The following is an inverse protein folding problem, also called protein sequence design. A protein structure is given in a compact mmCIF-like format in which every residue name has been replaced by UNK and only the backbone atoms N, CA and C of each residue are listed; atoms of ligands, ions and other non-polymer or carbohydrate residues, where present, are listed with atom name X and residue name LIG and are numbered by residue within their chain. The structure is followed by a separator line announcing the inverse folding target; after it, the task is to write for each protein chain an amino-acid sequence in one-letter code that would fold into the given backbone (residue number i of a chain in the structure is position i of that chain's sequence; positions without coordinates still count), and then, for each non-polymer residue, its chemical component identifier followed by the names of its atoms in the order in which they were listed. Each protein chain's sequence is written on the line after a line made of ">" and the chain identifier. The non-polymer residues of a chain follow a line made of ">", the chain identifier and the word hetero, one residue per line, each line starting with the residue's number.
data_IF_229714993808
#
_entry.id   IF_229714993808
#
_cell.length_a   1.000
_cell.length_b   1.000
_cell.length_c   1.000
_cell.angle_alpha   90.00
_cell.angle_beta   90.00
_cell.angle_gamma   90.00
#
_symmetry.space_group_name_H-M   'P 1'
#
loop_
_entity.id
_entity.type
_entity.pdbx_description
1 polymer ?
#
# COMPACT_ATOMS: atom_id res chain seq x y z
N UNK A 1 -35.19 2.07 -26.89
CA UNK A 1 -35.32 3.04 -26.69
C UNK A 1 -35.50 3.70 -25.07
N UNK A 2 -35.74 2.87 -24.06
CA UNK A 2 -35.72 2.95 -22.57
C UNK A 2 -34.53 3.41 -22.46
N UNK A 3 -33.48 2.65 -22.35
CA UNK A 3 -32.03 2.99 -21.83
C UNK A 3 -31.57 3.99 -22.43
N UNK A 4 -31.63 4.50 -23.71
CA UNK A 4 -31.54 6.06 -24.15
C UNK A 4 -32.24 7.27 -23.06
N UNK A 5 -33.46 7.02 -22.68
CA UNK A 5 -34.10 7.59 -21.86
C UNK A 5 -33.39 7.93 -20.16
N UNK A 6 -32.95 6.22 -19.79
CA UNK A 6 -32.62 6.64 -18.27
C UNK A 6 -31.26 7.15 -18.89
N UNK A 7 -30.67 6.96 -19.83
CA UNK A 7 -28.79 7.35 -19.74
C UNK A 7 -29.51 9.06 -19.37
N UNK A 8 -30.46 9.71 -20.05
CA UNK A 8 -30.63 11.39 -20.39
C UNK A 8 -30.83 11.71 -18.76
N UNK A 9 -31.10 10.39 -17.63
CA UNK A 9 -32.09 11.37 -16.49
C UNK A 9 -30.99 11.08 -15.61
N UNK A 10 -29.70 10.62 -15.79
CA UNK A 10 -28.62 10.58 -15.14
C UNK A 10 -27.74 11.73 -14.82
N UNK A 11 -27.40 12.05 -13.32
CA UNK A 11 -26.62 13.43 -13.04
C UNK A 11 -24.79 13.43 -13.85
N UNK A 12 -24.38 14.69 -14.16
CA UNK A 12 -22.90 13.81 -14.73
C UNK A 12 -21.89 12.88 -14.09
N UNK A 13 -22.16 13.07 -12.87
CA UNK A 13 -21.31 12.13 -12.29
C UNK A 13 -22.46 10.28 -11.61
N UNK A 14 -23.47 10.56 -12.09
CA UNK A 14 -24.54 9.66 -12.31
C UNK A 14 -24.39 8.25 -12.86
N UNK A 15 -24.80 7.14 -12.19
CA UNK A 15 -24.51 5.63 -12.66
C UNK A 15 -25.76 4.95 -12.56
N UNK A 16 -25.69 3.92 -13.17
CA UNK A 16 -26.86 3.43 -13.37
C UNK A 16 -26.67 1.55 -12.93
N UNK A 17 -27.36 1.08 -12.46
CA UNK A 17 -27.10 -0.74 -11.90
C UNK A 17 -28.52 -1.13 -12.60
N UNK A 18 -28.37 -2.37 -13.54
CA UNK A 18 -29.22 -3.30 -14.22
C UNK A 18 -28.59 -4.28 -14.32
N UNK A 19 -29.73 -5.15 -13.46
CA UNK A 19 -29.60 -6.17 -13.06
C UNK A 19 -30.14 -7.42 -14.29
N UNK A 20 -29.52 -8.23 -14.63
CA UNK A 20 -30.00 -9.53 -15.41
C UNK A 20 -29.25 -10.91 -15.07
N UNK A 21 -29.95 -11.65 -15.75
CA UNK A 21 -29.24 -13.08 -15.87
C UNK A 21 -28.29 -13.43 -16.80
N UNK A 22 -27.84 -14.68 -16.85
CA UNK A 22 -27.11 -15.12 -17.73
C UNK A 22 -27.50 -14.75 -19.38
N UNK A 23 -29.07 -15.20 -19.22
CA UNK A 23 -29.61 -15.15 -20.71
C UNK A 23 -29.04 -14.17 -21.93
N UNK A 24 -29.58 -12.80 -21.20
CA UNK A 24 -29.36 -12.09 -22.13
C UNK A 24 -28.24 -10.82 -21.67
N UNK A 25 -27.30 -11.36 -20.56
CA UNK A 25 -26.28 -10.53 -20.00
C UNK A 25 -25.62 -10.16 -21.36
N UNK A 26 -25.04 -10.69 -22.23
CA UNK A 26 -23.96 -10.26 -23.59
C UNK A 26 -24.75 -9.56 -24.37
N UNK A 27 -26.12 -9.53 -24.75
CA UNK A 27 -26.73 -8.84 -25.73
C UNK A 27 -27.31 -7.31 -24.75
N UNK A 28 -27.67 -7.16 -23.92
CA UNK A 28 -27.57 -6.07 -22.44
C UNK A 28 -26.14 -5.30 -22.72
N UNK A 29 -25.23 -6.05 -22.46
CA UNK A 29 -24.18 -5.79 -22.44
C UNK A 29 -24.09 -4.62 -23.60
N UNK A 30 -23.20 -5.14 -24.69
CA UNK A 30 -23.42 -4.93 -26.35
C UNK A 30 -24.34 -3.75 -26.73
N UNK A 31 -25.79 -3.54 -26.02
CA UNK A 31 -26.68 -2.43 -25.97
C UNK A 31 -26.12 -1.33 -25.14
N UNK A 32 -25.74 -1.44 -23.67
CA UNK A 32 -25.33 -0.45 -22.72
C UNK A 32 -23.71 0.31 -23.62
N UNK A 33 -23.02 -0.68 -23.98
CA UNK A 33 -21.62 -0.07 -24.81
C UNK A 33 -22.06 0.60 -25.74
N UNK A 34 -23.19 0.50 -26.66
CA UNK A 34 -23.48 1.45 -27.74
C UNK A 34 -24.01 2.45 -27.39
N UNK A 35 -25.07 2.53 -26.27
CA UNK A 35 -25.38 3.54 -25.34
C UNK A 35 -24.65 4.52 -24.87
N UNK A 36 -24.08 4.06 -23.60
CA UNK A 36 -23.28 4.53 -22.51
C UNK A 36 -21.43 4.56 -23.05
N UNK A 37 -21.21 3.62 -23.81
CA UNK A 37 -19.74 4.15 -24.44
C UNK A 37 -18.89 3.05 -23.44
N UNK A 38 -17.72 2.26 -24.10
CA UNK A 38 -17.57 1.40 -23.29
C UNK A 38 -16.34 1.77 -22.40
N UNK A 39 -15.95 3.47 -22.26
CA UNK A 39 -15.41 3.93 -21.22
C UNK A 39 -16.25 4.15 -20.35
N UNK A 40 -17.44 3.77 -20.53
CA UNK A 40 -17.97 4.22 -18.93
C UNK A 40 -18.92 2.81 -18.67
N UNK A 41 -17.96 1.99 -19.14
CA UNK A 41 -18.84 0.56 -18.03
C UNK A 41 -17.50 0.22 -17.24
N UNK A 42 -18.34 0.39 -15.42
CA UNK A 42 -17.56 0.54 -14.28
C UNK A 42 -17.11 -1.00 -14.01
N UNK A 43 -18.43 -1.77 -14.11
CA UNK A 43 -18.41 -3.24 -13.75
C UNK A 43 -19.66 -4.11 -14.39
N UNK A 44 -19.16 -5.57 -13.83
CA UNK A 44 -20.11 -6.66 -13.94
C UNK A 44 -19.99 -7.23 -12.36
N UNK A 45 -20.63 -6.94 -11.52
CA UNK A 45 -21.04 -7.39 -10.19
C UNK A 45 -22.04 -8.80 -10.11
N UNK A 46 -20.46 -9.92 -9.79
CA UNK A 46 -21.47 -10.85 -9.82
C UNK A 46 -22.41 -11.10 -7.97
N UNK A 47 -23.99 -10.94 -8.27
CA UNK A 47 -25.01 -11.23 -7.45
C UNK A 47 -25.30 -12.31 -7.28
N UNK A 48 -25.04 -12.91 -5.38
CA UNK A 48 -25.53 -14.33 -5.56
C UNK A 48 -27.04 -14.37 -4.73
N UNK A 49 -27.95 -14.98 -5.87
CA UNK A 49 -29.35 -15.16 -5.95
C UNK A 49 -30.03 -16.25 -5.05
N UNK A 50 -29.66 -17.52 -5.07
CA UNK A 50 -29.68 -18.11 -3.89
C UNK A 50 -28.68 -19.27 -3.09
N UNK A 51 -29.03 -19.47 -1.72
CA UNK A 51 -27.97 -20.24 -1.14
C UNK A 51 -28.19 -21.58 -0.87
N UNK A 52 -29.65 -22.42 -1.74
CA UNK A 52 -29.65 -23.81 -1.09
C UNK A 52 -29.95 -24.16 -2.71
N UNK A 53 -28.79 -24.92 -2.81
CA UNK A 53 -28.80 -26.29 -4.17
C UNK A 53 -30.45 -27.17 -4.39
N UNK A 54 -30.73 -26.74 -5.78
CA UNK A 54 -32.15 -27.43 -5.89
C UNK A 54 -31.67 -28.72 -6.13
N UNK A 55 -32.45 -29.66 -5.24
CA UNK A 55 -32.24 -31.54 -5.62
C UNK A 55 -32.47 -31.76 -7.34
N UNK A 56 -33.27 -30.78 -8.14
CA UNK A 56 -33.84 -31.66 -9.06
C UNK A 56 -33.56 -30.92 -10.01
N UNK A 57 -32.42 -30.26 -10.30
CA UNK A 57 -31.37 -29.37 -11.30
C UNK A 57 -31.08 -30.64 -11.54
N UNK A 58 -30.47 -30.47 -12.84
CA UNK A 58 -29.63 -30.92 -13.83
C UNK A 58 -28.54 -30.21 -14.46
N UNK A 59 -27.35 -30.96 -14.22
CA UNK A 59 -26.26 -30.13 -14.60
C UNK A 59 -25.80 -28.98 -13.87
N UNK A 60 -25.07 -27.87 -14.54
CA UNK A 60 -24.71 -26.94 -13.33
C UNK A 60 -25.88 -25.96 -13.33
N UNK A 61 -25.99 -25.84 -11.62
CA UNK A 61 -26.70 -25.19 -11.16
C UNK A 61 -26.36 -23.60 -10.88
N UNK A 62 -27.31 -22.52 -11.86
CA UNK A 62 -26.95 -21.54 -12.10
C UNK A 62 -27.54 -20.56 -10.24
N UNK A 63 -26.49 -19.93 -9.56
CA UNK A 63 -26.84 -19.48 -8.46
C UNK A 63 -26.62 -18.18 -8.54
N UNK A 64 -26.18 -17.25 -9.13
CA UNK A 64 -25.37 -16.18 -10.05
C UNK A 64 -26.70 -15.48 -10.73
N UNK A 65 -27.21 -13.95 -10.70
CA UNK A 65 -27.06 -12.80 -11.12
C UNK A 65 -26.13 -11.92 -11.47
N UNK A 66 -26.06 -11.19 -12.38
CA UNK A 66 -25.49 -10.27 -12.84
C UNK A 66 -25.72 -8.34 -12.58
N UNK A 67 -25.39 -7.70 -11.69
CA UNK A 67 -25.52 -6.34 -12.12
C UNK A 67 -24.60 -5.14 -12.97
N UNK A 68 -24.74 -5.07 -14.17
CA UNK A 68 -24.28 -4.07 -14.63
C UNK A 68 -23.77 -2.87 -14.14
N UNK A 69 -22.56 -2.45 -14.37
CA UNK A 69 -22.31 -1.03 -14.01
C UNK A 69 -22.02 0.21 -14.96
N UNK A 70 -23.13 1.03 -15.62
CA UNK A 70 -22.14 2.06 -16.37
C UNK A 70 -22.52 3.28 -15.74
N UNK A 71 -21.81 4.48 -15.46
CA UNK A 71 -21.52 5.61 -15.54
C UNK A 71 -22.05 6.81 -16.54
N UNK A 72 -22.25 7.86 -16.15
CA UNK A 72 -22.42 8.78 -17.58
C UNK A 72 -21.03 9.07 -17.92
N UNK A 73 -20.43 9.33 -16.92
CA UNK A 73 -18.97 10.15 -18.08
C UNK A 73 -17.61 8.64 -17.80
N UNK A 74 -16.71 8.81 -18.25
CA UNK A 74 -15.66 7.97 -17.94
C UNK A 74 -14.86 8.23 -16.90
N UNK A 75 -14.15 7.46 -16.37
CA UNK A 75 -13.14 7.39 -15.29
C UNK A 75 -13.91 7.36 -13.71
N UNK A 76 -15.12 7.56 -13.84
CA UNK A 76 -16.20 7.37 -12.14
C UNK A 76 -15.39 6.43 -11.60
N UNK A 77 -15.36 6.79 -9.80
CA UNK A 77 -15.29 5.91 -9.34
C UNK A 77 -15.88 5.88 -7.94
N UNK A 78 -16.48 5.05 -7.31
CA UNK A 78 -17.37 4.71 -6.25
C UNK A 78 -16.45 4.87 -5.24
N UNK A 79 -17.30 5.98 -3.80
CA UNK A 79 -16.67 6.58 -2.44
C UNK A 79 -15.94 5.04 -2.32
N UNK A 80 -15.58 5.02 -1.09
CA UNK A 80 -14.32 3.86 -0.46
C UNK A 80 -15.90 3.51 0.98
N UNK A 81 -16.07 2.84 1.58
CA UNK A 81 -16.87 1.92 2.60
C UNK A 81 -16.31 2.44 3.43
N UNK A 82 -16.82 3.00 4.27
CA UNK A 82 -16.71 3.56 5.35
C UNK A 82 -15.48 2.63 6.33
N UNK A 83 -14.76 3.22 7.38
CA UNK A 83 -14.04 2.22 8.15
C UNK A 83 -14.99 1.72 9.20
N UNK A 84 -14.49 0.05 9.79
CA UNK A 84 -14.87 -0.32 10.21
C UNK A 84 -13.83 0.08 11.85
N UNK A 85 -14.92 -0.32 13.14
CA UNK A 85 -14.21 -0.29 14.08
C UNK A 85 -12.81 -1.63 14.38
N UNK A 86 -13.49 -3.01 13.55
CA UNK A 86 -12.34 -3.89 13.54
C UNK A 86 -10.92 -2.83 12.84
N UNK A 87 -11.40 -2.71 12.00
CA UNK A 87 -10.38 -1.56 10.76
C UNK A 87 -9.24 -1.03 11.56
N UNK A 88 -9.80 -0.55 12.62
CA UNK A 88 -9.42 0.72 13.53
C UNK A 88 -8.76 0.01 14.77
N UNK A 89 -9.09 -1.05 14.93
CA UNK A 89 -8.35 -2.11 16.15
C UNK A 89 -7.44 -2.01 16.42
N UNK A 90 -6.96 -2.26 15.33
CA UNK A 90 -5.00 -2.67 14.96
C UNK A 90 -3.90 -1.20 15.39
N UNK A 91 -5.07 -0.02 15.21
CA UNK A 91 -4.10 1.22 15.39
C UNK A 91 -4.15 1.30 16.66
N UNK A 92 -2.43 1.89 17.77
CA UNK A 92 -2.31 1.65 18.39
C UNK A 92 -1.33 2.71 18.98
N UNK A 93 -1.54 3.31 19.99
CA UNK A 93 -0.34 4.28 20.47
C UNK A 93 0.73 3.90 21.50
N UNK A 94 1.70 3.04 21.19
CA UNK A 94 2.47 2.76 22.48
C UNK A 94 3.10 3.20 22.94
N UNK A 95 3.44 4.55 21.83
CA UNK A 95 4.95 5.87 22.47
C UNK A 95 4.40 7.04 22.80
N UNK A 96 3.03 7.30 23.06
CA UNK A 96 2.18 8.10 23.23
C UNK A 96 2.26 9.08 22.05
N UNK A 97 1.88 8.68 20.53
CA UNK A 97 2.15 9.40 19.43
C UNK A 97 0.94 10.87 19.95
N UNK A 98 1.22 11.73 18.88
CA UNK A 98 -0.20 12.29 17.93
C UNK A 98 -1.68 11.30 17.89
N UNK A 99 -0.98 10.58 16.97
CA UNK A 99 -2.54 9.54 16.51
C UNK A 99 -1.75 8.56 16.53
N UNK A 100 -3.06 7.55 17.25
CA UNK A 100 -2.76 6.11 16.96
C UNK A 100 -2.43 5.36 15.90
N UNK A 101 -1.23 4.73 15.83
CA UNK A 101 -0.54 4.21 14.03
C UNK A 101 -0.36 2.35 14.11
N UNK A 102 -0.16 1.89 12.83
CA UNK A 102 0.11 0.74 13.20
C UNK A 102 1.61 0.04 12.20
N UNK A 103 2.15 -0.60 13.04
CA UNK A 103 3.31 -1.15 12.09
C UNK A 103 3.06 -1.33 10.94
N UNK A 104 4.44 -0.83 9.81
CA UNK A 104 4.28 -0.94 8.48
C UNK A 104 5.72 -1.80 7.94
N UNK A 105 5.64 -2.00 6.57
CA UNK A 105 7.33 -2.64 6.14
C UNK A 105 7.59 -1.22 5.87
N UNK A 106 9.40 -1.13 5.99
CA UNK A 106 10.15 0.25 6.14
C UNK A 106 10.69 -0.04 4.87
N UNK A 107 10.09 -1.54 3.72
CA UNK A 107 10.68 -1.20 2.43
C UNK A 107 9.87 -2.01 1.29
N UNK A 108 9.81 -1.83 0.23
CA UNK A 108 9.12 -2.25 -0.66
C UNK A 108 10.06 -3.35 -1.88
N UNK A 109 9.65 -4.33 -2.62
CA UNK A 109 10.11 -4.89 -3.71
C UNK A 109 10.45 -3.87 -5.02
N UNK A 110 11.71 -4.14 -5.78
CA UNK A 110 11.96 -3.84 -6.09
C UNK A 110 13.56 -3.04 -6.54
N UNK A 111 14.24 -3.87 -5.97
CA UNK A 111 15.67 -3.37 -5.51
C UNK A 111 16.60 -3.22 -6.92
N UNK A 112 16.19 -4.30 -7.38
CA UNK A 112 17.00 -4.07 -8.80
C UNK A 112 16.70 -2.71 -9.77
N UNK A 113 15.77 -2.32 -9.94
CA UNK A 113 14.96 -1.42 -10.64
C UNK A 113 15.31 0.18 -9.64
N UNK A 114 15.50 -0.12 -8.49
CA UNK A 114 15.61 1.20 -7.83
C UNK A 114 16.98 1.20 -6.74
N UNK A 115 18.07 0.48 -7.29
CA UNK A 115 18.96 0.43 -6.20
C UNK A 115 19.51 1.73 -6.04
N UNK A 116 18.86 3.16 -6.26
CA UNK A 116 19.58 4.03 -5.55
C UNK A 116 18.71 4.48 -3.79
N UNK A 117 17.71 3.35 -3.90
CA UNK A 117 16.86 3.30 -2.70
C UNK A 117 17.51 2.15 -1.50
N UNK A 118 18.89 1.58 -2.45
CA UNK A 118 19.57 0.28 -1.78
C UNK A 118 20.48 0.55 -0.86
N UNK A 119 20.63 0.80 0.08
CA UNK A 119 21.85 1.36 0.97
C UNK A 119 21.41 1.20 2.55
N UNK A 120 22.62 1.32 3.11
CA UNK A 120 22.64 1.13 4.55
C UNK A 120 22.51 1.99 5.47
N UNK A 121 21.85 1.97 6.24
CA UNK A 121 21.72 2.62 7.89
C UNK A 121 22.19 1.90 8.90
N UNK A 122 23.26 2.64 9.68
CA UNK A 122 23.84 2.50 10.59
C UNK A 122 22.95 2.63 12.22
N UNK A 123 22.65 1.64 12.49
CA UNK A 123 21.77 1.22 13.87
C UNK A 123 22.21 2.28 15.17
N UNK A 124 21.30 2.57 15.68
CA UNK A 124 21.84 3.78 16.12
C UNK A 124 22.02 3.13 17.98
N UNK A 125 21.40 2.02 17.79
CA UNK A 125 21.95 1.32 19.57
C UNK A 125 23.22 0.13 19.70
N UNK A 126 23.51 -0.23 18.27
CA UNK A 126 24.09 -1.19 17.87
C UNK A 126 25.63 -1.30 17.03
N UNK A 127 25.49 0.16 16.30
CA UNK A 127 26.37 0.43 15.18
C UNK A 127 26.29 -0.54 13.99
N UNK A 128 25.47 -1.58 13.81
CA UNK A 128 25.32 -2.75 12.85
C UNK A 128 24.69 -1.77 11.72
N UNK A 129 25.18 -2.12 10.37
CA UNK A 129 24.58 -1.92 9.25
C UNK A 129 23.38 -2.44 8.73
N UNK A 130 22.33 -1.83 8.35
CA UNK A 130 20.91 -2.42 8.41
C UNK A 130 20.82 -1.68 6.61
N UNK A 131 20.68 -3.11 6.01
CA UNK A 131 20.13 -3.29 4.96
C UNK A 131 18.79 -4.16 4.39
N UNK A 132 17.66 -2.97 3.65
CA UNK A 132 16.66 -3.78 2.85
C UNK A 132 17.45 -5.49 2.71
N UNK A 133 15.94 -6.05 2.41
CA UNK A 133 15.71 -7.59 2.31
C UNK A 133 16.22 -7.71 0.97
N UNK A 134 16.88 -9.32 0.59
CA UNK A 134 16.67 -9.59 -0.94
C UNK A 134 15.73 -9.20 -1.79
N UNK A 135 16.23 -8.45 -2.87
CA UNK A 135 14.97 -7.94 -3.85
C UNK A 135 14.11 -6.67 -3.51
N UNK A 136 14.37 -6.35 -2.28
CA UNK A 136 13.64 -5.21 -1.40
C UNK A 136 14.62 -4.07 -1.26
N UNK A 137 14.22 -2.58 -1.72
CA UNK A 137 14.33 -1.18 -1.22
C UNK A 137 13.67 -0.40 -0.19
N UNK A 138 14.51 0.37 0.09
CA UNK A 138 13.94 1.20 1.04
C UNK A 138 12.86 1.84 0.36
N UNK A 139 11.55 2.34 0.98
CA UNK A 139 10.64 3.24 0.50
C UNK A 139 10.86 4.70 0.44
N UNK A 140 11.94 5.35 0.57
CA UNK A 140 12.44 6.60 0.28
C UNK A 140 14.15 6.92 0.44
N UNK A 141 14.49 7.12 -0.60
CA UNK A 141 15.94 7.72 -1.18
C UNK A 141 16.17 8.68 0.51
N UNK A 142 17.42 8.51 -0.33
CA UNK A 142 18.48 8.75 1.42
C UNK A 142 18.12 10.31 2.04
N UNK A 143 17.74 11.42 1.16
CA UNK A 143 17.79 12.64 1.67
C UNK A 143 16.56 12.73 2.92
N UNK A 144 15.15 12.18 2.48
CA UNK A 144 14.14 11.96 3.06
C UNK A 144 14.84 10.94 4.29
N UNK A 145 14.95 9.86 3.71
CA UNK A 145 15.54 8.55 5.12
C UNK A 145 16.11 9.01 6.22
N UNK A 146 17.20 10.43 5.91
CA UNK A 146 17.62 10.85 6.63
C UNK A 146 17.33 12.11 7.60
N UNK A 147 16.32 12.64 6.74
CA UNK A 147 15.07 13.41 8.02
C UNK A 147 14.88 12.71 9.06
N UNK A 148 13.95 11.59 8.56
CA UNK A 148 13.35 10.42 9.74
C UNK A 148 14.94 10.07 10.75
N UNK A 149 16.03 9.81 10.36
CA UNK A 149 16.92 9.01 11.48
C UNK A 149 17.34 10.19 12.09
N UNK A 150 17.18 11.36 11.60
CA UNK A 150 17.88 12.51 12.44
C UNK A 150 17.24 12.74 13.89
N UNK A 151 15.91 12.37 13.92
CA UNK A 151 15.03 11.72 14.80
C UNK A 151 15.43 11.01 15.80
N UNK A 152 16.32 10.17 15.82
CA UNK A 152 17.16 8.93 16.57
C UNK A 152 18.15 9.59 17.20
N UNK A 153 18.97 9.89 16.03
CA UNK A 153 20.31 10.53 16.37
C UNK A 153 21.06 11.55 15.29
N UNK A 154 22.20 11.85 14.96
CA UNK A 154 22.83 12.67 14.32
C UNK A 154 23.43 11.50 13.37
N UNK A 155 22.65 11.80 11.66
CA UNK A 155 23.04 11.03 11.07
C UNK A 155 24.04 12.09 9.73
N UNK A 156 24.47 11.57 9.37
CA UNK A 156 25.55 11.75 7.54
C UNK A 156 25.29 10.82 6.80
N UNK A 157 25.04 11.08 5.30
CA UNK A 157 25.20 10.76 4.45
C UNK A 157 27.16 10.04 3.93
N UNK A 158 27.45 8.97 3.88
CA UNK A 158 28.98 8.91 3.70
C UNK A 158 28.78 7.36 2.83
N UNK A 159 29.97 7.84 2.02
CA UNK A 159 30.32 6.55 0.68
C UNK A 159 30.83 5.78 1.40
N UNK A 160 30.34 3.87 1.18
CA UNK A 160 30.69 2.49 1.83
C UNK A 160 31.30 1.88 0.69
N UNK A 161 32.05 1.46 0.86
CA UNK A 161 32.52 0.41 -0.20
C UNK A 161 31.70 -0.97 -0.01
N UNK A 162 30.12 -1.17 -0.41
CA UNK A 162 29.47 -1.98 0.11
C UNK A 162 28.74 -2.24 -1.57
N UNK A 163 29.71 -2.45 -2.64
CA UNK A 163 28.86 -3.14 -3.54
C UNK A 163 28.41 -4.12 -3.93
N UNK A 164 29.42 -5.17 -3.30
CA UNK A 164 28.87 -6.40 -3.30
C UNK A 164 27.40 -6.94 -1.90
N UNK A 165 27.18 -6.42 -1.52
CA UNK A 165 25.55 -6.28 -0.68
C UNK A 165 24.95 -5.90 -1.40
N UNK A 166 24.84 -4.69 -1.92
CA UNK A 166 24.20 -4.00 -2.68
C UNK A 166 24.10 -4.57 -3.72
N UNK A 167 25.01 -5.36 -4.57
CA UNK A 167 24.24 -6.70 -5.51
C UNK A 167 23.30 -7.23 -5.13
N UNK A 168 24.06 -8.58 -4.11
CA UNK A 168 22.93 -9.63 -3.42
C UNK A 168 21.88 -9.25 -3.47
N UNK A 169 21.59 -7.63 -2.65
CA UNK A 169 20.31 -7.85 -2.25
C UNK A 169 19.08 -7.18 -3.59
N UNK A 170 20.34 -6.56 -4.94
CA UNK A 170 19.78 -6.11 -6.13
C UNK A 170 19.72 -6.94 -7.18
N UNK A 171 19.90 -8.38 -6.55
CA UNK A 171 19.86 -9.16 -7.43
C UNK A 171 21.14 -9.31 -8.99
N UNK A 172 21.80 -8.35 -9.01
CA UNK A 172 22.77 -8.06 -10.07
C UNK A 172 24.43 -8.24 -10.23
N UNK A 173 24.64 -7.94 -10.69
CA UNK A 173 26.67 -8.48 -11.00
C UNK A 173 27.23 -6.97 -10.36
N UNK A 174 27.91 -7.34 -9.61
CA UNK A 174 28.54 -6.17 -8.33
C UNK A 174 28.73 -5.14 -9.62
N UNK A 175 29.64 -5.07 -10.55
CA UNK A 175 30.09 -4.50 -11.75
C UNK A 175 28.43 -2.99 -12.62
N UNK A 176 27.05 -4.06 -12.36
CA UNK A 176 26.15 -3.13 -12.44
C UNK A 176 25.51 -2.37 -11.47
N UNK A 177 25.39 -2.29 -10.34
CA UNK A 177 25.37 -2.18 -9.05
C UNK A 177 25.42 -0.43 -9.32
N UNK A 178 24.77 0.56 -9.38
CA UNK A 178 24.54 2.28 -8.89
C UNK A 178 25.88 2.50 -8.36
N UNK A 179 26.93 2.99 -8.55
CA UNK A 179 28.09 3.48 -7.86
C UNK A 179 28.04 4.51 -6.84
N UNK A 180 26.83 5.73 -6.49
CA UNK A 180 26.59 6.96 -6.46
C UNK A 180 25.79 6.92 -5.10
N UNK A 181 25.36 5.92 -4.23
CA UNK A 181 24.46 5.52 -3.22
C UNK A 181 25.49 5.88 -2.14
N UNK A 182 24.83 7.04 -1.45
CA UNK A 182 25.62 7.10 0.00
C UNK A 182 24.73 6.27 1.22
N UNK A 183 25.67 5.83 2.14
CA UNK A 183 24.93 5.23 3.73
C UNK A 183 24.51 6.13 4.52
N UNK A 184 23.71 6.15 5.13
CA UNK A 184 22.76 6.84 6.45
C UNK A 184 24.01 6.57 7.82
N UNK A 185 25.17 7.14 7.98
CA UNK A 185 25.88 6.75 9.15
C UNK A 185 26.08 7.62 10.30
N UNK A 186 26.26 7.29 11.63
CA UNK A 186 26.38 7.98 12.60
C UNK A 186 27.46 9.22 12.28
N UNK A 187 26.86 10.46 12.51
CA UNK A 187 28.03 11.69 12.57
C UNK A 187 28.67 11.94 13.96
N UNK A 188 27.85 10.83 15.01
CA UNK A 188 28.63 10.89 16.28
C UNK A 188 29.12 9.41 16.45
N UNK A 189 29.82 9.39 18.06
CA UNK A 189 30.13 8.55 18.73
C UNK A 189 29.14 7.19 18.87
N UNK A 190 29.23 5.75 18.45
CA UNK A 190 28.21 4.69 18.61
C UNK A 190 27.11 4.92 20.38
N UNK A 191 28.25 5.28 21.29
CA UNK A 191 27.63 5.89 22.76
C UNK A 191 27.25 6.67 22.75
N UNK A 192 27.62 7.93 22.19
CA UNK A 192 26.98 9.25 22.07
C UNK A 192 25.36 8.92 21.43
N UNK A 193 25.76 8.37 20.37
CA UNK A 193 24.20 7.70 19.32
C UNK A 193 23.16 7.24 20.02
N UNK A 194 23.70 5.98 20.72
CA UNK A 194 23.29 4.78 21.61
C UNK A 194 22.31 5.94 22.87
N UNK A 195 23.23 6.68 23.79
CA UNK A 195 22.23 7.42 24.94
C UNK A 195 21.27 8.37 24.17
N UNK A 196 21.47 9.02 23.33
CA UNK A 196 20.40 9.57 22.43
C UNK A 196 19.10 9.20 22.06
N UNK A 197 18.98 7.99 21.49
CA UNK A 197 18.20 7.13 20.91
C UNK A 197 17.86 6.64 22.57
N UNK A 198 18.63 6.19 23.33
CA UNK A 198 17.75 5.18 24.46
C UNK A 198 16.93 6.61 25.01
N UNK A 199 16.93 8.15 25.08
CA UNK A 199 15.88 9.13 25.49
C UNK A 199 15.09 9.18 24.90
N UNK A 200 14.65 9.48 23.47
CA UNK A 200 13.95 9.28 22.54
C UNK A 200 12.90 8.16 22.92
N UNK A 201 13.41 6.84 22.94
CA UNK A 201 12.96 5.37 23.19
C UNK A 201 12.13 5.52 24.64
N UNK A 202 12.51 6.04 25.40
CA UNK A 202 11.92 6.39 26.81
C UNK A 202 10.95 7.61 26.94
N UNK A 203 10.98 8.35 25.94
CA UNK A 203 10.48 9.44 26.13
C UNK A 203 9.09 9.59 25.48
N UNK A 204 8.80 8.82 24.19
CA UNK A 204 7.65 8.48 23.15
C UNK A 204 8.45 9.57 22.13
N UNK A 205 6.76 9.13 21.69
CA UNK A 205 6.47 9.74 20.21
C UNK A 205 7.76 10.10 19.26
N UNK A 206 7.97 8.77 19.24
CA UNK A 206 8.74 7.91 18.19
C UNK A 206 8.65 8.35 16.84
N UNK A 207 10.29 8.33 16.34
CA UNK A 207 10.18 9.32 14.69
C UNK A 207 9.07 8.03 13.70
N UNK A 208 8.84 8.40 12.63
CA UNK A 208 8.12 7.67 11.59
C UNK A 208 8.33 6.48 11.65
N UNK A 209 9.73 6.04 11.50
CA UNK A 209 10.75 5.20 11.40
C UNK A 209 11.17 4.72 12.68
N UNK A 210 10.95 3.40 13.04
CA UNK A 210 11.28 3.13 14.51
C UNK A 210 11.89 1.98 14.16
N UNK A 211 12.79 1.68 15.60
CA UNK A 211 13.76 0.07 15.88
C UNK A 211 12.40 -0.87 16.08
N UNK A 212 12.22 -1.88 16.14
CA UNK A 212 11.53 -2.79 17.11
C UNK A 212 12.29 -2.94 17.64
N UNK A 213 11.39 -4.07 19.10
CA UNK A 213 12.07 -4.49 19.97
C UNK A 213 12.86 -3.91 20.79
N UNK A 214 12.48 -2.32 21.29
CA UNK A 214 13.04 -1.57 22.47
C UNK A 214 14.11 -0.89 21.67
N UNK A 215 14.39 -1.08 20.33
CA UNK A 215 15.76 -0.21 20.01
C UNK A 215 16.73 -1.48 19.57
N UNK A 216 16.40 -2.73 19.49
CA UNK A 216 17.19 -3.82 19.28
C UNK A 216 17.08 -4.54 17.95
N UNK A 217 15.74 -4.45 17.41
CA UNK A 217 15.42 -4.42 16.41
C UNK A 217 15.60 -4.25 14.92
N UNK A 218 14.94 -4.29 13.92
CA UNK A 218 15.20 -3.93 12.01
C UNK A 218 14.36 -2.91 12.46
N UNK A 219 14.15 -2.01 11.44
CA UNK A 219 13.71 -0.82 10.97
C UNK A 219 12.05 -1.07 10.84
N UNK A 220 10.98 -0.85 11.00
CA UNK A 220 9.92 -0.64 10.78
C UNK A 220 9.16 1.15 10.61
N UNK A 221 8.11 1.24 9.78
CA UNK A 221 7.52 2.67 9.52
C UNK A 221 6.01 3.25 10.39
N UNK A 222 5.78 3.80 10.70
CA UNK A 222 4.15 3.78 11.11
C UNK A 222 3.71 4.36 10.33
N UNK A 223 2.29 3.58 9.98
CA UNK A 223 0.78 4.16 9.45
C UNK A 223 -0.12 4.61 10.60
N UNK A 224 0.15 6.06 10.09
CA UNK A 224 -1.56 6.58 11.22
C UNK A 224 -2.47 6.39 10.21
N UNK A 225 -3.58 6.54 11.41
CA UNK A 225 -4.78 6.37 11.37
C UNK A 225 -5.71 7.21 10.26
N UNK A 226 -5.66 8.41 10.14
CA UNK A 226 -5.87 9.53 9.35
C UNK A 226 -5.20 9.26 8.03
N UNK A 227 -4.03 8.44 7.77
CA UNK A 227 -3.03 8.52 6.62
C UNK A 227 -4.32 7.13 5.64
N UNK A 228 -5.27 6.58 5.89
CA UNK A 228 -5.73 5.20 5.98
C UNK A 228 -7.16 5.79 5.71
N UNK A 229 -7.54 5.32 4.14
CA UNK A 229 -8.94 5.11 3.57
C UNK A 229 -9.83 4.37 3.74
N UNK A 230 -11.21 3.96 3.64
CA UNK A 230 -12.11 2.74 3.70
C UNK A 230 -11.58 2.11 2.71
N UNK A 231 -12.26 0.97 2.55
CA UNK A 231 -11.44 -0.16 1.16
C UNK A 231 -12.62 0.10 0.02
N UNK A 232 -12.10 0.14 -1.29
CA UNK A 232 -12.95 0.30 -2.34
C UNK A 232 -14.20 -0.85 -2.27
N UNK A 233 -15.24 -0.62 -2.59
CA UNK A 233 -16.06 -1.98 -2.77
C UNK A 233 -15.90 -3.14 -4.06
N UNK A 234 -15.93 -3.93 -3.75
CA UNK A 234 -15.59 -5.44 -4.52
C UNK A 234 -16.68 -5.67 -5.70
N UNK A 235 -16.53 -6.34 -6.40
CA UNK A 235 -17.80 -6.78 -7.75
C UNK A 235 -17.80 -8.78 -7.46
N UNK A 236 -17.98 -8.52 -5.75
CA UNK A 236 -18.07 -10.23 -5.33
C UNK A 236 -18.97 -9.51 -4.05
#
# INVERSE_FOLDING_TARGET
>A
PRLKLLQRLLAEDGVIFISIDDNELYNLKSICDEIFGLSCFVSNISWQRTYSTRNDSKGIVNEVEHLLVYSERPGWNPNKLPRTAEMDAKYKNPDNDVLPWTSSDAFAPGAATHQGMVYAIQHPFTGKLLYPYNGSCWRYQQDTMLKYMNGWAKYELRQLDDAKERAEICGVPENEVRPDVMALMLADSLDNAAANAQKILKRGQWPRFYFTQNGKGGIRRKTYIDSVEGKPPTNL
#
